data_IF_857915511004
#
_entry.id   IF_857915511004
#
_cell.length_a   1.000
_cell.length_b   1.000
_cell.length_c   1.000
_cell.angle_alpha   90.00
_cell.angle_beta   90.00
_cell.angle_gamma   90.00
#
_symmetry.space_group_name_H-M   'P 1'
#
loop_
_entity.id
_entity.type
_entity.pdbx_description
1 polymer ?
#
# COMPACT_ATOMS: atom_id res chain seq x y z
N UNK A 1 14.70 -0.73 6.90
CA UNK A 1 13.69 -1.36 6.69
C UNK A 1 13.94 -2.47 8.38
N UNK A 2 12.76 -2.90 8.46
CA UNK A 2 11.82 -3.19 9.79
C UNK A 2 13.10 -4.44 10.42
N UNK A 3 13.14 -4.17 11.53
CA UNK A 3 13.87 -5.10 12.65
C UNK A 3 12.65 -6.00 13.00
N UNK A 4 12.45 -7.36 12.44
CA UNK A 4 11.72 -8.10 12.67
C UNK A 4 11.26 -8.58 14.10
N UNK A 5 12.63 -8.54 14.90
CA UNK A 5 12.82 -8.95 16.58
C UNK A 5 11.86 -7.71 17.16
N UNK A 6 11.86 -6.61 16.84
CA UNK A 6 11.37 -5.49 17.49
C UNK A 6 10.40 -4.74 17.20
N UNK A 7 9.29 -5.63 16.87
CA UNK A 7 7.90 -5.44 16.56
C UNK A 7 7.03 -4.76 17.76
N UNK A 8 6.04 -4.01 17.36
CA UNK A 8 4.90 -3.41 18.37
C UNK A 8 4.23 -2.96 17.81
N UNK A 9 3.01 -3.59 18.42
CA UNK A 9 1.50 -3.55 17.99
C UNK A 9 0.78 -2.28 18.02
N UNK A 10 1.36 -1.83 19.13
CA UNK A 10 1.11 -0.13 19.14
C UNK A 10 2.32 1.07 18.24
N UNK A 11 1.90 1.63 17.46
CA UNK A 11 2.77 2.68 16.91
C UNK A 11 2.65 3.98 17.72
N UNK A 12 4.17 4.56 18.35
CA UNK A 12 4.70 5.81 18.47
C UNK A 12 3.22 6.81 18.04
N UNK A 13 2.83 7.30 16.96
CA UNK A 13 2.35 8.04 16.14
C UNK A 13 0.69 7.85 16.52
N UNK A 14 0.18 9.22 16.80
CA UNK A 14 -1.30 8.86 17.09
C UNK A 14 -2.71 9.16 15.73
N UNK A 15 -2.13 9.18 14.99
CA UNK A 15 -2.69 9.35 13.66
C UNK A 15 -2.27 7.84 12.61
N UNK A 16 -3.11 7.39 12.06
CA UNK A 16 -3.23 6.24 10.98
C UNK A 16 -3.99 6.82 9.90
N UNK A 17 -3.99 6.34 8.68
CA UNK A 17 -5.16 6.46 8.13
C UNK A 17 -6.28 5.25 8.09
N UNK A 18 -7.50 5.49 8.38
CA UNK A 18 -8.50 5.02 8.88
C UNK A 18 -9.45 4.25 7.15
N UNK A 19 -9.56 3.51 7.14
CA UNK A 19 -10.45 2.78 6.25
C UNK A 19 -10.54 1.27 5.67
N UNK A 20 -10.96 1.19 4.48
CA UNK A 20 -10.54 -0.22 4.21
C UNK A 20 -9.17 0.00 3.35
N UNK A 21 -9.12 -1.35 3.91
CA UNK A 21 -7.27 -1.86 3.30
C UNK A 21 -7.46 -3.66 2.73
N UNK A 22 -6.64 -3.82 1.84
CA UNK A 22 -7.01 -4.70 1.38
C UNK A 22 -6.43 -6.01 2.23
N UNK A 23 -7.53 -7.36 2.09
CA UNK A 23 -7.28 -8.53 3.03
C UNK A 23 -5.52 -8.94 3.21
N UNK A 24 -5.59 -9.59 4.05
CA UNK A 24 -3.92 -10.80 4.25
C UNK A 24 -4.39 -12.10 3.16
N UNK A 25 -3.49 -12.21 2.75
CA UNK A 25 -3.38 -13.41 1.69
C UNK A 25 -2.92 -13.36 0.80
N UNK A 26 -3.11 -14.27 -0.42
CA UNK A 26 -2.56 -14.27 -1.96
C UNK A 26 -3.33 -12.68 -2.89
N UNK A 27 -2.83 -12.31 -3.30
CA UNK A 27 -3.33 -10.64 -4.45
C UNK A 27 -2.80 -10.04 -4.78
N UNK A 28 -2.07 -11.49 -5.98
CA UNK A 28 -1.16 -11.53 -7.23
C UNK A 28 -2.27 -10.58 -8.20
N UNK A 29 -3.90 -10.65 -8.30
CA UNK A 29 -4.49 -10.41 -8.58
C UNK A 29 -4.15 -8.43 -9.01
N UNK A 30 -4.21 -8.06 -7.52
CA UNK A 30 -3.75 -6.53 -7.80
C UNK A 30 -2.58 -5.95 -7.98
N UNK A 31 -1.61 -6.89 -8.43
CA UNK A 31 -0.43 -6.38 -8.78
C UNK A 31 0.23 -6.86 -9.76
N UNK A 32 -0.71 -8.11 -10.72
CA UNK A 32 -0.19 -8.52 -12.70
C UNK A 32 -0.28 -7.16 -13.26
N UNK A 33 -0.87 -5.73 -12.88
CA UNK A 33 -0.71 -5.07 -13.97
C UNK A 33 -0.30 -3.61 -13.40
N UNK A 34 -0.05 -2.45 -13.66
CA UNK A 34 -0.45 -1.07 -13.49
C UNK A 34 -1.46 -0.49 -13.91
N UNK A 35 -3.22 -1.30 -13.39
CA UNK A 35 -3.84 -0.68 -14.43
C UNK A 35 -5.06 0.26 -13.15
N UNK A 36 -4.59 1.32 -12.25
CA UNK A 36 -5.10 1.71 -11.49
C UNK A 36 -5.53 0.69 -9.74
N UNK A 37 -5.37 -0.71 -10.49
CA UNK A 37 -5.66 -1.88 -8.81
C UNK A 37 -4.60 -1.46 -7.97
N UNK A 38 -5.07 -1.59 -6.66
CA UNK A 38 -4.16 -0.97 -6.18
C UNK A 38 -3.58 -2.19 -4.72
N UNK A 39 -2.92 -2.79 -4.31
CA UNK A 39 -2.75 -3.40 -3.29
C UNK A 39 -2.81 -2.45 -1.80
N UNK A 40 -3.83 -2.14 -1.04
CA UNK A 40 -3.90 -1.13 -0.44
C UNK A 40 -3.13 -1.98 1.22
N UNK A 41 -1.74 -1.25 1.55
CA UNK A 41 -0.73 -1.65 2.74
C UNK A 41 -1.37 -1.09 3.57
N UNK A 42 -1.80 -1.06 4.53
CA UNK A 42 -1.85 -0.29 5.95
C UNK A 42 -0.39 -0.10 6.95
N UNK A 43 -0.59 0.78 7.79
CA UNK A 43 0.55 0.96 8.61
C UNK A 43 0.94 -0.26 9.44
N UNK A 44 1.82 -1.26 9.40
CA UNK A 44 2.29 -2.13 10.21
C UNK A 44 1.60 -3.84 8.67
N UNK A 45 1.16 -3.52 7.79
CA UNK A 45 0.93 -4.49 7.13
C UNK A 45 2.38 -4.72 6.14
N UNK A 46 2.87 -5.61 5.66
CA UNK A 46 3.67 -6.77 4.73
C UNK A 46 3.37 -7.02 3.54
N UNK A 47 3.84 -6.70 2.45
CA UNK A 47 3.64 -7.42 1.04
C UNK A 47 4.82 -8.35 0.79
N UNK A 48 4.55 -9.15 1.06
CA UNK A 48 6.02 -10.11 0.23
C UNK A 48 6.06 -10.93 -1.05
N UNK A 49 7.18 -10.63 -1.44
CA UNK A 49 6.90 -11.14 -3.47
C UNK A 49 7.84 -12.47 -3.31
N UNK A 50 7.77 -13.36 -3.75
CA UNK A 50 8.47 -14.42 -4.55
C UNK A 50 8.06 -14.73 -5.71
N UNK A 51 9.66 -14.85 -6.34
CA UNK A 51 9.11 -14.81 -7.70
C UNK A 51 10.65 -15.95 -8.27
N UNK A 52 10.72 -16.54 -9.00
CA UNK A 52 11.70 -17.81 -9.71
C UNK A 52 12.69 -17.09 -10.13
N UNK A 53 14.22 -17.02 -9.19
CA UNK A 53 15.38 -16.84 -10.28
C UNK A 53 15.97 -17.07 -11.68
N UNK A 54 15.28 -17.28 -12.40
CA UNK A 54 15.39 -17.25 -13.59
C UNK A 54 15.99 -16.50 -14.50
N UNK A 55 17.39 -16.51 -13.73
CA UNK A 55 18.51 -15.68 -14.50
C UNK A 55 19.83 -16.68 -15.13
N UNK A 56 20.26 -15.75 -16.07
CA UNK A 56 21.40 -16.65 -17.21
C UNK A 56 21.99 -16.78 -15.92
N UNK A 57 23.65 -17.94 -16.45
CA UNK A 57 24.53 -17.78 -15.77
C UNK A 57 25.22 -16.83 -15.47
N UNK A 58 26.36 -16.69 -14.15
CA UNK A 58 27.52 -15.49 -14.00
C UNK A 58 28.54 -15.97 -14.89
N UNK A 59 28.67 -15.05 -15.54
CA UNK A 59 29.93 -14.83 -16.50
C UNK A 59 31.20 -14.95 -14.83
N UNK A 60 32.49 -15.15 -15.19
CA UNK A 60 33.46 -15.11 -14.26
C UNK A 60 33.78 -13.75 -14.19
N UNK A 61 33.65 -13.32 -12.57
CA UNK A 61 33.80 -11.96 -11.93
C UNK A 61 32.90 -10.84 -12.14
N UNK A 62 31.83 -11.26 -12.42
CA UNK A 62 30.58 -10.27 -12.60
C UNK A 62 29.87 -10.41 -10.99
N UNK A 63 29.14 -9.78 -10.81
CA UNK A 63 28.18 -10.02 -9.59
C UNK A 63 26.62 -9.65 -9.86
N UNK A 64 25.57 -9.88 -9.50
CA UNK A 64 24.44 -10.07 -10.02
C UNK A 64 24.17 -8.62 -9.22
N UNK A 65 23.32 -7.74 -9.26
CA UNK A 65 22.11 -6.57 -8.48
C UNK A 65 20.71 -7.16 -8.76
N UNK A 66 20.14 -6.79 -8.13
CA UNK A 66 18.28 -6.89 -8.53
C UNK A 66 17.64 -5.56 -8.15
N UNK A 67 16.98 -5.16 -9.24
CA UNK A 67 16.22 -3.56 -8.69
C UNK A 67 14.57 -3.96 -8.56
N UNK A 68 14.03 -3.44 -7.59
CA UNK A 68 13.21 -3.76 -7.61
C UNK A 68 12.31 -1.93 -7.95
N UNK A 69 11.38 -2.48 -9.08
CA UNK A 69 10.67 -1.00 -9.42
C UNK A 69 8.91 -1.27 -9.22
N UNK A 70 8.55 -0.72 -8.49
CA UNK A 70 7.17 -0.37 -8.14
C UNK A 70 6.23 0.55 -8.42
N UNK A 71 5.17 0.60 -8.84
CA UNK A 71 3.97 1.91 -9.44
C UNK A 71 3.31 1.63 -7.56
N UNK A 72 3.16 3.33 -7.21
CA UNK A 72 2.16 3.14 -6.30
C UNK A 72 1.87 4.66 -6.02
N UNK A 73 1.70 4.66 -4.57
CA UNK A 73 1.06 6.39 -3.86
C UNK A 73 1.28 5.75 -2.91
N UNK A 74 1.80 6.81 -2.25
CA UNK A 74 2.00 6.69 -0.66
C UNK A 74 1.11 7.92 -0.15
N UNK A 75 0.82 7.93 1.40
CA UNK A 75 -0.09 8.40 2.07
C UNK A 75 0.33 8.88 3.09
N UNK A 76 0.97 10.09 3.29
CA UNK A 76 1.26 10.56 4.65
C UNK A 76 -0.10 10.84 5.37
N UNK A 77 0.36 10.42 6.70
CA UNK A 77 -0.79 10.78 7.84
C UNK A 77 -0.36 11.99 8.81
N UNK A 78 -0.29 12.88 7.72
CA UNK A 78 -0.05 14.43 8.58
C UNK A 78 -1.12 15.53 8.04
N UNK A 79 -0.77 16.51 9.37
CA UNK A 79 -1.50 17.39 9.12
C UNK A 79 -1.76 18.91 7.60
N UNK A 80 -1.05 18.52 6.68
CA UNK A 80 -0.90 19.28 5.44
C UNK A 80 -1.65 18.16 4.37
N UNK A 81 -1.47 16.92 5.06
CA UNK A 81 -2.62 15.83 3.42
C UNK A 81 -3.81 16.29 3.63
N UNK A 82 -4.16 16.37 2.68
CA UNK A 82 -5.58 16.31 2.21
C UNK A 82 -6.36 15.37 2.06
N UNK A 83 -7.35 14.69 3.59
CA UNK A 83 -7.75 13.96 3.84
C UNK A 83 -6.68 12.88 4.34
N UNK A 84 -5.83 13.10 5.11
CA UNK A 84 -4.60 12.39 5.27
C UNK A 84 -5.13 11.15 6.78
N UNK A 85 -6.10 11.55 6.87
CA UNK A 85 -6.65 10.69 8.09
C UNK A 85 -7.78 9.42 7.77
N UNK A 86 -7.59 9.20 6.01
CA UNK A 86 -8.20 8.42 5.65
C UNK A 86 -7.75 7.70 4.38
N UNK A 87 -8.06 6.35 4.51
CA UNK A 87 -7.39 5.59 3.04
C UNK A 87 -7.94 6.12 1.81
N UNK A 88 -9.37 6.17 1.29
CA UNK A 88 -10.01 6.47 0.93
C UNK A 88 -10.28 8.34 0.33
N UNK A 89 -9.90 8.66 -0.69
CA UNK A 89 -10.49 8.14 -1.86
C UNK A 89 -8.67 7.32 -2.24
N UNK A 90 -9.09 6.63 -3.23
CA UNK A 90 -7.81 6.23 -3.76
C UNK A 90 -7.87 7.09 -4.93
N UNK A 91 -6.49 6.72 -4.91
CA UNK A 91 -5.25 7.94 -6.00
C UNK A 91 -5.28 7.06 -7.39
N UNK A 92 -5.01 7.79 -8.01
CA UNK A 92 -5.35 7.16 -9.53
C UNK A 92 -3.88 8.19 -10.63
N UNK A 93 -3.66 7.02 -11.62
CA UNK A 93 -2.71 7.84 -12.48
C UNK A 93 -3.12 9.23 -13.41
N UNK A 94 -2.83 10.40 -13.97
CA UNK A 94 -3.50 11.14 -14.23
C UNK A 94 -4.24 12.51 -13.94
N UNK A 95 -4.22 12.09 -12.12
CA UNK A 95 -4.94 13.07 -11.04
C UNK A 95 -4.81 14.31 -11.22
N UNK A 96 -4.86 15.19 -10.69
CA UNK A 96 -4.60 16.71 -10.39
C UNK A 96 -4.61 16.48 -8.89
N UNK A 97 -3.33 16.17 -8.68
CA UNK A 97 -2.94 15.84 -7.50
C UNK A 97 -3.20 16.99 -6.35
N UNK A 98 -3.46 18.52 -6.44
CA UNK A 98 -3.47 19.41 -5.74
C UNK A 98 -4.86 19.07 -5.35
N UNK A 99 -6.17 18.94 -5.87
CA UNK A 99 -7.16 18.42 -5.86
C UNK A 99 -7.59 16.66 -5.52
N UNK A 100 -6.75 15.96 -5.32
CA UNK A 100 -6.75 14.89 -4.79
C UNK A 100 -7.86 15.01 -3.71
N UNK A 101 -9.07 14.50 -3.43
CA UNK A 101 -10.36 14.47 -2.57
C UNK A 101 -11.59 15.23 -3.57
N UNK A 102 -11.14 16.28 -4.03
CA UNK A 102 -12.20 17.40 -4.87
C UNK A 102 -12.30 16.43 -5.83
N UNK A 103 -11.95 16.32 -6.47
CA UNK A 103 -12.14 15.55 -8.64
C UNK A 103 -12.24 14.46 -8.29
N UNK A 104 -13.36 13.82 -9.13
CA UNK A 104 -14.06 12.64 -8.64
C UNK A 104 -12.55 11.38 -9.66
N UNK A 105 -12.53 10.51 -8.76
CA UNK A 105 -12.08 9.45 -9.21
C UNK A 105 -12.97 8.59 -10.47
N UNK A 106 -12.30 9.17 -11.93
CA UNK A 106 -12.86 7.54 -12.74
C UNK A 106 -13.66 6.34 -12.68
N UNK A 107 -14.20 5.63 -12.71
CA UNK A 107 -14.49 4.14 -13.08
C UNK A 107 -13.07 3.45 -13.90
N UNK A 108 -12.52 2.42 -12.80
CA UNK A 108 -11.27 1.64 -13.27
C UNK A 108 -12.25 0.13 -13.77
N UNK A 109 -12.14 -0.63 -14.16
CA UNK A 109 -12.23 -2.17 -14.59
C UNK A 109 -11.80 -2.57 -13.38
N UNK A 110 -10.06 -2.07 -12.90
CA UNK A 110 -9.70 -2.87 -11.94
C UNK A 110 -10.66 -3.00 -10.12
N UNK A 111 -11.19 -1.47 -10.24
CA UNK A 111 -12.33 -1.01 -9.12
C UNK A 111 -12.97 -2.20 -8.45
N UNK A 112 -13.43 -3.56 -9.42
CA UNK A 112 -13.98 -4.70 -8.67
C UNK A 112 -12.92 -5.75 -8.15
N UNK A 113 -11.80 -5.36 -8.27
CA UNK A 113 -10.61 -5.98 -7.56
C UNK A 113 -10.47 -5.59 -6.14
N UNK A 114 -10.66 -3.93 -6.28
CA UNK A 114 -11.15 -2.87 -4.93
C UNK A 114 -12.01 -3.61 -4.10
N UNK A 115 -13.06 -4.05 -4.54
CA UNK A 115 -14.60 -4.45 -3.95
C UNK A 115 -14.22 -6.00 -3.14
N UNK A 116 -13.09 -7.12 -4.25
CA UNK A 116 -13.61 -8.13 -3.87
C UNK A 116 -12.40 -8.30 -2.53
N UNK A 117 -10.98 -7.43 -2.29
CA UNK A 117 -10.23 -7.49 -1.79
C UNK A 117 -10.13 -6.75 -0.31
N UNK A 118 -10.88 -5.50 -0.78
CA UNK A 118 -10.99 -4.52 0.55
C UNK A 118 -11.34 -4.66 1.35
N UNK A 119 -11.63 -5.92 1.90
CA UNK A 119 -12.71 -6.14 3.26
C UNK A 119 -12.26 -6.53 4.43
N UNK A 120 -11.01 -5.65 4.76
CA UNK A 120 -10.31 -5.60 6.35
C UNK A 120 -10.13 -4.00 6.28
N UNK A 121 -11.14 -4.00 7.54
CA UNK A 121 -11.43 -2.40 7.99
C UNK A 121 -10.22 -1.59 9.05
N UNK A 122 -9.91 -0.85 9.28
CA UNK A 122 -8.19 -0.19 9.80
C UNK A 122 -9.17 0.89 10.23
N UNK A 123 -9.09 0.51 11.87
CA UNK A 123 -8.87 2.17 12.41
C UNK A 123 -8.66 3.17 12.57
N UNK A 124 -9.40 4.12 12.92
CA UNK A 124 -8.90 5.74 13.09
C UNK A 124 -7.81 6.03 14.39
N UNK A 125 -8.21 5.48 15.15
CA UNK A 125 -6.77 5.30 16.03
C UNK A 125 -6.18 4.04 16.80
N UNK A 126 -4.44 4.34 16.83
CA UNK A 126 -4.10 3.51 17.44
C UNK A 126 -3.90 3.72 18.70
N UNK A 127 -4.33 5.08 19.75
CA UNK A 127 -4.55 5.41 21.28
C UNK A 127 -5.69 4.09 21.79
N UNK A 128 -5.27 3.55 22.45
CA UNK A 128 -6.34 2.90 23.68
C UNK A 128 -6.03 3.73 24.56
N UNK A 129 -6.56 4.25 25.40
CA UNK A 129 -6.38 5.03 26.51
C UNK A 129 -5.87 3.75 27.46
N UNK A 130 -4.80 4.04 28.19
CA UNK A 130 -4.24 3.40 29.18
C UNK A 130 -6.01 3.13 30.19
N UNK A 131 -5.99 2.53 30.49
CA UNK A 131 -6.84 2.22 32.11
C UNK A 131 -5.91 2.85 33.14
#
# INVERSE_FOLDING_TARGET
TPVYDRIKSTPPWSLTPSGWATQYGPVSPLLAEADQGLAVIAGGDELSLSFAAASPPLTQGMERDFFLYTIGWDKDADYHVAQGTKIAPLPWRGMDDQRHGIEPRPAFPSDTLHERFNTRWVGERTYSRKQ
#
